data_IF_359342672663
#
_entry.id   IF_359342672663
#
_cell.length_a   1.000
_cell.length_b   1.000
_cell.length_c   1.000
_cell.angle_alpha   90.00
_cell.angle_beta   90.00
_cell.angle_gamma   90.00
#
_symmetry.space_group_name_H-M   'P 1'
#
loop_
_entity.id
_entity.type
_entity.pdbx_description
1 polymer ?
#
# COMPACT_ATOMS: atom_id res chain seq x y z
N UNK A 1 2.39 8.12 6.64
CA UNK A 1 2.70 7.80 7.84
C UNK A 1 4.56 7.61 8.67
N UNK A 2 4.55 6.37 8.20
CA UNK A 2 5.71 5.74 8.56
C UNK A 2 7.27 6.87 7.95
N UNK A 3 7.00 7.02 6.53
CA UNK A 3 7.51 7.82 6.11
C UNK A 3 8.23 9.05 6.71
N UNK A 4 7.14 9.77 7.35
CA UNK A 4 7.19 11.35 8.06
C UNK A 4 8.07 10.98 9.05
N UNK A 5 7.77 9.98 10.19
CA UNK A 5 8.33 9.57 11.25
C UNK A 5 9.99 9.24 10.98
N UNK A 6 9.93 8.11 10.04
CA UNK A 6 11.55 7.98 9.34
C UNK A 6 12.53 9.07 9.20
N UNK A 7 11.53 10.26 8.42
CA UNK A 7 12.17 11.22 8.11
C UNK A 7 12.91 12.46 9.09
N UNK A 8 11.93 12.47 10.61
CA UNK A 8 11.89 12.84 11.40
C UNK A 8 13.09 12.70 11.98
N UNK A 9 13.38 11.07 12.40
CA UNK A 9 14.31 10.16 12.96
C UNK A 9 15.85 10.62 12.26
N UNK A 10 15.71 10.48 11.23
CA UNK A 10 16.72 10.52 10.57
C UNK A 10 17.92 12.27 10.41
N UNK A 11 17.20 12.75 10.46
CA UNK A 11 17.65 14.23 10.65
C UNK A 11 18.17 14.71 12.00
N UNK A 12 17.95 13.54 13.31
CA UNK A 12 18.33 14.00 14.32
C UNK A 12 19.80 13.34 15.17
N UNK A 13 20.85 13.98 15.37
CA UNK A 13 22.18 13.79 16.08
C UNK A 13 22.02 12.58 16.81
N UNK A 14 21.08 12.03 17.33
CA UNK A 14 21.31 11.11 18.43
C UNK A 14 21.11 9.90 17.65
N UNK A 15 20.23 10.10 16.84
CA UNK A 15 19.76 8.64 15.42
C UNK A 15 21.35 8.76 14.47
N UNK A 16 22.24 9.61 14.22
CA UNK A 16 22.72 9.13 13.01
C UNK A 16 23.94 9.01 13.92
N UNK A 17 24.51 8.99 15.54
CA UNK A 17 25.15 8.84 16.39
C UNK A 17 24.69 6.70 16.85
N UNK A 18 23.41 6.75 16.81
CA UNK A 18 22.90 5.16 16.82
C UNK A 18 23.35 4.56 15.66
N UNK A 19 23.19 5.42 14.36
CA UNK A 19 23.21 4.53 12.86
C UNK A 19 24.94 4.27 12.53
N UNK A 20 25.97 4.91 13.25
CA UNK A 20 27.19 4.26 13.47
C UNK A 20 27.83 3.58 14.44
N UNK A 21 26.91 3.27 15.18
CA UNK A 21 27.16 2.22 16.57
C UNK A 21 27.36 0.77 15.72
N UNK A 22 28.12 -0.08 16.06
CA UNK A 22 28.55 -1.41 16.23
C UNK A 22 26.96 -2.70 15.81
N UNK A 23 26.94 -3.08 15.39
CA UNK A 23 25.90 -3.93 14.54
C UNK A 23 25.53 -4.62 15.88
N UNK A 24 25.89 -4.44 16.85
CA UNK A 24 25.64 -5.07 18.38
C UNK A 24 24.06 -4.42 18.82
N UNK A 25 23.25 -5.48 19.28
CA UNK A 25 21.58 -5.25 19.78
C UNK A 25 22.25 -4.38 21.19
N UNK A 26 22.89 -5.15 22.02
CA UNK A 26 23.20 -4.82 23.80
C UNK A 26 23.70 -2.95 23.52
N UNK A 27 24.57 -3.23 23.01
CA UNK A 27 25.31 -1.70 22.97
C UNK A 27 23.97 -0.40 21.87
N UNK A 28 23.41 -0.87 21.40
CA UNK A 28 22.19 0.10 20.32
C UNK A 28 20.94 0.29 21.73
N UNK A 29 20.50 -1.05 22.15
CA UNK A 29 19.24 -0.85 23.33
C UNK A 29 20.08 -0.10 24.48
N UNK A 30 21.33 0.03 24.65
CA UNK A 30 22.23 1.37 25.83
C UNK A 30 21.79 2.24 25.58
N UNK A 31 22.75 2.10 24.36
CA UNK A 31 22.46 4.34 23.67
C UNK A 31 20.61 4.38 23.37
N UNK A 32 19.87 4.16 23.44
CA UNK A 32 18.29 4.14 22.99
C UNK A 32 17.72 4.51 24.51
N UNK A 33 18.51 3.69 25.62
CA UNK A 33 17.70 4.12 27.13
C UNK A 33 18.31 5.41 27.40
N UNK A 34 19.82 5.41 27.34
CA UNK A 34 20.32 6.68 27.31
C UNK A 34 19.62 7.79 26.92
N UNK A 35 19.36 8.22 25.45
CA UNK A 35 18.36 8.37 24.74
C UNK A 35 16.84 8.41 24.66
N UNK A 36 15.77 8.87 25.88
CA UNK A 36 14.55 8.53 25.76
C UNK A 36 13.56 9.28 24.77
N UNK A 37 13.73 10.37 24.10
CA UNK A 37 13.64 11.12 23.01
C UNK A 37 13.48 10.28 21.70
N UNK A 38 14.78 9.97 21.64
CA UNK A 38 14.70 8.69 20.50
C UNK A 38 14.06 7.56 20.60
N UNK A 39 14.22 7.20 21.70
CA UNK A 39 13.30 5.67 22.17
C UNK A 39 12.00 5.85 21.20
N UNK A 40 10.95 7.16 22.08
CA UNK A 40 9.85 7.24 21.86
C UNK A 40 9.73 7.43 20.41
N UNK A 41 10.11 7.93 19.64
CA UNK A 41 10.08 8.09 17.89
C UNK A 41 10.71 6.50 17.47
N UNK A 42 11.42 5.60 17.85
CA UNK A 42 11.79 4.43 17.83
C UNK A 42 10.84 3.24 17.54
N UNK A 43 9.82 3.69 18.58
CA UNK A 43 8.85 2.51 19.36
C UNK A 43 8.04 2.38 18.17
N UNK A 44 7.13 3.13 18.04
CA UNK A 44 6.43 2.75 16.62
C UNK A 44 6.42 2.47 15.48
N UNK A 45 7.59 2.73 15.34
CA UNK A 45 8.63 2.39 14.20
C UNK A 45 9.09 1.29 14.37
N UNK A 46 9.30 0.35 14.63
CA UNK A 46 9.82 -0.74 15.24
C UNK A 46 8.54 -1.36 15.15
N UNK A 47 7.29 -1.09 15.95
CA UNK A 47 5.98 -1.81 15.51
C UNK A 47 5.50 -1.95 14.33
N UNK A 48 5.80 -0.83 13.76
CA UNK A 48 5.15 -0.97 12.33
C UNK A 48 6.29 -2.01 11.28
N UNK A 49 7.25 -2.01 11.66
CA UNK A 49 8.16 -3.07 10.87
C UNK A 49 7.58 -4.27 10.89
N UNK A 50 7.11 -4.63 12.07
CA UNK A 50 6.43 -6.12 12.77
C UNK A 50 5.68 -5.98 12.55
N UNK A 51 4.39 -4.93 11.79
CA UNK A 51 3.39 -5.39 11.21
C UNK A 51 3.80 -5.90 9.92
N UNK A 52 4.72 -5.22 9.00
CA UNK A 52 4.79 -6.21 7.81
C UNK A 52 6.03 -7.33 7.75
N UNK A 53 6.44 -7.42 8.60
CA UNK A 53 6.72 -8.93 8.91
C UNK A 53 5.81 -9.93 9.15
N UNK A 54 4.83 -9.81 10.18
CA UNK A 54 3.61 -10.60 10.16
C UNK A 54 2.65 -11.26 8.93
N UNK A 55 2.71 -9.52 7.59
CA UNK A 55 2.08 -10.29 6.53
C UNK A 55 3.35 -10.53 5.75
N UNK A 56 4.70 -10.81 5.51
CA UNK A 56 5.71 -11.37 4.71
C UNK A 56 5.61 -12.69 5.15
N UNK A 57 5.37 -13.53 6.72
CA UNK A 57 5.31 -14.76 6.98
C UNK A 57 3.78 -15.33 6.36
N UNK A 58 2.67 -14.37 6.67
CA UNK A 58 1.43 -15.08 6.10
C UNK A 58 1.40 -15.36 4.62
N UNK A 59 2.06 -14.81 3.78
CA UNK A 59 2.36 -14.73 2.60
C UNK A 59 3.64 -15.95 1.93
N UNK A 60 4.87 -16.04 2.96
CA UNK A 60 5.84 -17.07 2.27
C UNK A 60 5.29 -18.22 2.95
N UNK A 61 4.28 -18.59 4.18
CA UNK A 61 3.50 -19.81 4.06
C UNK A 61 2.18 -19.78 3.56
N UNK A 62 2.10 -18.91 2.44
CA UNK A 62 1.02 -19.31 1.52
C UNK A 62 -0.79 -19.21 2.60
N UNK A 63 -0.71 -18.70 3.91
CA UNK A 63 -2.32 -19.07 4.63
C UNK A 63 -3.14 -18.48 4.02
N UNK A 64 -4.23 -19.26 3.78
CA UNK A 64 -5.49 -18.61 3.59
C UNK A 64 -6.39 -17.47 4.25
N UNK A 65 -6.98 -17.28 3.69
CA UNK A 65 -7.63 -15.82 3.75
C UNK A 65 -8.00 -15.84 5.47
N UNK A 66 -8.92 -16.85 6.01
CA UNK A 66 -9.15 -17.10 7.34
C UNK A 66 -7.94 -17.22 8.53
N UNK A 67 -7.04 -17.80 7.52
CA UNK A 67 -5.91 -18.04 8.82
C UNK A 67 -4.80 -16.52 8.72
N UNK A 68 -5.20 -15.92 8.17
CA UNK A 68 -4.61 -14.68 7.81
C UNK A 68 -5.52 -13.74 8.97
N UNK A 69 -6.47 -13.92 8.65
CA UNK A 69 -7.09 -13.23 9.77
C UNK A 69 -7.12 -12.89 11.10
N UNK A 70 -7.20 -14.11 11.51
CA UNK A 70 -6.79 -15.66 12.98
C UNK A 70 -5.49 -14.81 13.33
N UNK A 71 -4.32 -15.09 12.52
CA UNK A 71 -3.12 -14.20 12.75
C UNK A 71 -2.82 -12.95 13.01
N UNK A 72 -3.85 -12.08 11.95
CA UNK A 72 -3.55 -10.53 12.37
C UNK A 72 -4.63 -10.21 14.02
N UNK A 73 -5.52 -10.81 13.88
CA UNK A 73 -6.36 -10.80 15.42
C UNK A 73 -5.17 -11.18 16.58
N UNK A 74 -4.22 -12.18 16.40
CA UNK A 74 -3.45 -12.23 17.49
C UNK A 74 -2.54 -11.47 17.39
N UNK A 75 -1.64 -11.34 16.50
CA UNK A 75 -0.53 -10.45 16.35
C UNK A 75 -0.47 -9.15 15.92
N UNK A 76 -1.04 -8.95 14.83
CA UNK A 76 -0.90 -7.41 14.17
C UNK A 76 -2.00 -6.38 14.90
N UNK A 77 -3.02 -6.84 15.22
CA UNK A 77 -4.15 -5.98 16.55
C UNK A 77 -3.39 -5.24 17.49
N UNK A 78 -2.90 -6.50 18.28
CA UNK A 78 -1.93 -5.74 19.50
C UNK A 78 -0.65 -4.75 19.32
N UNK A 79 -0.16 -4.74 18.46
CA UNK A 79 1.08 -4.43 17.60
C UNK A 79 0.31 -3.08 16.97
N UNK A 80 -0.75 -3.17 16.55
CA UNK A 80 -1.55 -1.56 16.27
C UNK A 80 -1.84 -0.76 16.85
N UNK A 81 -2.05 -1.51 17.95
CA UNK A 81 -2.50 -0.52 18.96
C UNK A 81 -1.44 0.07 19.70
N UNK A 82 -0.27 -0.51 19.98
CA UNK A 82 1.02 -0.37 20.66
C UNK A 82 1.28 1.11 19.42
N UNK A 83 1.13 0.76 18.60
CA UNK A 83 1.44 2.02 16.93
C UNK A 83 0.64 3.08 17.51
N UNK A 84 -0.65 3.21 17.94
CA UNK A 84 -1.43 3.78 18.40
C UNK A 84 -0.56 4.91 19.55
N UNK A 85 -0.32 4.03 20.33
CA UNK A 85 -0.11 4.66 21.97
C UNK A 85 0.95 5.47 21.22
N UNK A 86 2.04 4.24 20.71
CA UNK A 86 3.37 5.40 20.45
C UNK A 86 3.35 6.40 19.68
N UNK A 87 2.16 6.92 18.98
CA UNK A 87 1.64 8.28 17.92
C UNK A 87 1.04 9.03 19.59
N UNK A 88 0.50 8.57 19.87
CA UNK A 88 -0.03 9.46 20.81
C UNK A 88 0.99 10.41 21.67
N UNK A 89 1.75 8.73 22.58
CA UNK A 89 3.45 9.84 22.96
C UNK A 89 3.89 10.61 22.42
N UNK A 90 4.38 10.51 20.86
CA UNK A 90 4.87 11.68 20.40
C UNK A 90 4.01 12.94 20.46
N UNK A 91 2.87 13.21 19.98
CA UNK A 91 2.09 14.02 20.08
C UNK A 91 2.05 14.95 21.35
N UNK A 92 2.43 14.51 22.44
CA UNK A 92 2.58 14.91 23.80
C UNK A 92 4.21 14.99 24.51
N UNK A 93 5.04 14.49 23.95
CA UNK A 93 6.51 14.54 24.17
C UNK A 93 7.27 15.65 23.18
N UNK A 94 6.84 16.19 22.25
CA UNK A 94 7.53 17.04 20.98
C UNK A 94 6.76 18.36 20.61
N UNK A 95 7.38 18.96 20.48
CA UNK A 95 6.17 20.37 19.81
C UNK A 95 5.50 20.35 18.82
N UNK A 96 4.43 20.66 18.58
CA UNK A 96 3.40 20.94 17.66
C UNK A 96 3.56 20.94 16.16
N UNK A 97 4.71 21.74 16.16
CA UNK A 97 5.25 22.44 15.01
C UNK A 97 6.29 21.04 14.28
N UNK A 98 6.75 20.18 14.89
CA UNK A 98 7.93 19.34 14.22
C UNK A 98 7.02 18.43 13.55
N UNK A 99 8.09 17.75 12.72
CA UNK A 99 7.74 16.80 11.61
C UNK A 99 7.22 15.55 12.43
N UNK A 100 7.73 15.32 13.42
CA UNK A 100 7.87 14.05 14.57
C UNK A 100 5.77 14.30 14.58
N UNK A 101 5.91 15.39 15.45
CA UNK A 101 4.17 15.72 15.81
C UNK A 101 3.23 15.27 14.60
N UNK A 102 3.58 16.00 13.30
CA UNK A 102 2.72 16.46 11.89
C UNK A 102 2.96 14.17 11.39
N UNK A 103 3.21 14.31 11.90
CA UNK A 103 4.06 12.61 10.88
C UNK A 103 2.62 11.63 11.78
N UNK A 104 2.89 11.53 13.40
CA UNK A 104 1.59 11.01 14.66
C UNK A 104 -0.03 11.56 14.05
N UNK A 105 0.33 13.07 14.09
CA UNK A 105 -1.00 12.85 13.86
C UNK A 105 -1.63 12.77 12.90
N UNK A 106 -0.86 12.90 11.71
CA UNK A 106 -1.45 12.27 10.28
C UNK A 106 -1.84 10.98 10.28
N UNK A 107 -0.91 9.97 11.14
CA UNK A 107 -1.80 8.68 10.95
C UNK A 107 -2.95 8.77 12.43
N UNK A 108 -2.91 9.56 13.43
CA UNK A 108 -3.95 9.18 14.22
C UNK A 108 -5.29 9.88 14.08
N UNK A 109 -5.30 10.84 12.63
CA UNK A 109 -6.04 10.71 11.93
C UNK A 109 -7.07 10.07 11.13
N UNK A 110 -6.03 9.01 11.04
CA UNK A 110 -6.19 7.76 10.13
C UNK A 110 -6.82 6.59 10.51
N UNK A 111 -6.12 6.44 11.68
CA UNK A 111 -5.88 5.37 12.08
C UNK A 111 -7.05 4.17 12.35
N UNK A 112 -8.47 4.51 11.94
CA UNK A 112 -9.48 3.45 11.82
C UNK A 112 -9.15 3.05 9.91
N UNK A 113 -9.08 4.22 9.05
CA UNK A 113 -8.81 3.55 7.93
C UNK A 113 -7.32 2.40 7.46
N UNK A 114 -6.94 3.28 8.47
CA UNK A 114 -5.63 2.13 8.40
C UNK A 114 -5.13 1.11 9.36
N UNK A 115 -6.27 0.93 10.10
CA UNK A 115 -6.88 -0.42 10.83
C UNK A 115 -7.54 -1.20 10.10
N UNK A 116 -8.22 -0.28 9.06
CA UNK A 116 -9.46 -1.60 7.90
C UNK A 116 -8.60 -3.14 7.42
N UNK A 117 -7.28 -3.01 7.31
CA UNK A 117 -6.74 -4.33 6.59
C UNK A 117 -6.59 -5.59 7.74
N UNK A 118 -6.97 -5.00 9.47
CA UNK A 118 -6.92 -6.16 10.01
C UNK A 118 -8.77 -6.82 9.99
N UNK A 119 -9.07 -6.17 9.62
CA UNK A 119 -11.12 -6.45 9.47
C UNK A 119 -11.08 -8.02 8.69
N UNK A 120 -10.11 -8.20 7.52
CA UNK A 120 -10.15 -8.83 6.72
C UNK A 120 -9.28 -9.53 6.03
N UNK A 121 -8.88 -11.09 5.75
CA UNK A 121 -7.41 -11.53 5.23
C UNK A 121 -7.28 -10.88 4.14
N UNK A 122 -7.90 -10.49 3.41
CA UNK A 122 -7.46 -10.44 1.67
C UNK A 122 -7.42 -8.96 1.58
N UNK A 123 -7.69 -8.05 2.27
CA UNK A 123 -7.33 -6.92 2.48
C UNK A 123 -5.89 -6.16 2.60
N UNK A 124 -5.27 -5.77 1.75
CA UNK A 124 -3.21 -5.09 2.11
C UNK A 124 -3.30 -4.39 3.05
N UNK A 125 -2.13 -4.67 3.70
CA UNK A 125 -1.56 -3.55 4.67
C UNK A 125 -1.28 -2.09 4.26
N UNK A 126 -1.28 -2.23 2.89
CA UNK A 126 -0.38 -0.96 2.11
C UNK A 126 -1.39 -1.04 0.63
N UNK A 127 -1.19 0.41 0.30
CA UNK A 127 -1.67 0.97 -1.32
C UNK A 127 -0.62 0.45 -2.34
N UNK A 128 0.64 -0.16 -1.86
CA UNK A 128 1.24 -0.81 -3.32
C UNK A 128 0.27 -1.25 -4.63
N UNK A 129 -0.65 -1.66 -4.48
CA UNK A 129 -0.78 -2.68 -5.76
C UNK A 129 -1.86 -1.12 -6.59
N UNK A 130 -2.27 -0.29 -5.90
CA UNK A 130 -3.28 0.53 -6.62
C UNK A 130 -1.57 1.80 -6.78
N UNK A 131 -1.12 1.71 -6.13
CA UNK A 131 0.43 2.83 -6.91
C UNK A 131 0.68 2.06 -7.81
N UNK A 132 1.03 0.82 -7.95
CA UNK A 132 1.94 0.54 -9.17
C UNK A 132 0.61 0.28 -10.59
N UNK A 133 -0.92 0.23 -9.95
CA UNK A 133 -1.78 0.40 -11.03
C UNK A 133 -2.18 1.72 -12.14
N UNK A 134 -1.78 2.42 -11.18
CA UNK A 134 -1.90 3.63 -11.59
C UNK A 134 -0.61 4.62 -12.27
N UNK A 135 0.81 3.88 -11.89
CA UNK A 135 2.20 4.56 -12.05
C UNK A 135 2.28 4.32 -14.02
N UNK A 136 1.96 3.19 -14.41
CA UNK A 136 1.78 3.53 -16.19
C UNK A 136 1.54 4.22 -16.56
N UNK A 137 0.02 5.35 -16.54
CA UNK A 137 -0.58 6.43 -16.72
C UNK A 137 -0.07 7.51 -16.29
N UNK A 138 0.71 7.21 -15.28
CA UNK A 138 1.85 8.81 -14.97
C UNK A 138 2.80 8.58 -15.80
N UNK A 139 3.44 7.39 -16.17
CA UNK A 139 4.60 6.94 -17.26
C UNK A 139 4.09 7.45 -18.58
N UNK A 140 2.96 7.28 -19.28
CA UNK A 140 2.33 7.68 -20.35
C UNK A 140 2.27 8.88 -20.09
N UNK A 141 1.60 9.45 -19.20
CA UNK A 141 1.84 11.19 -19.18
C UNK A 141 2.78 11.79 -19.53
N UNK A 142 4.21 11.40 -19.28
CA UNK A 142 5.14 12.10 -19.97
C UNK A 142 5.86 11.97 -21.39
N UNK A 143 4.75 11.55 -21.99
CA UNK A 143 4.81 11.23 -23.28
C UNK A 143 4.08 11.97 -23.74
N UNK A 144 2.37 11.83 -23.79
CA UNK A 144 1.68 13.28 -24.08
C UNK A 144 1.37 14.22 -23.28
N UNK A 145 1.98 14.60 -22.05
CA UNK A 145 2.22 15.55 -21.22
C UNK A 145 0.63 16.53 -20.77
N UNK A 146 -0.40 16.23 -21.69
CA UNK A 146 -2.15 17.05 -21.75
C UNK A 146 -2.87 16.33 -22.38
N UNK A 147 -4.29 16.20 -21.97
CA UNK A 147 -5.26 16.30 -22.55
C UNK A 147 -5.22 17.26 -23.51
N UNK A 148 -6.03 17.35 -24.83
CA UNK A 148 -6.25 18.78 -25.07
C UNK A 148 -7.93 19.00 -24.77
N UNK A 149 -8.98 17.85 -24.64
CA UNK A 149 -10.00 17.60 -23.74
C UNK A 149 -10.52 16.64 -22.85
N UNK A 150 -11.52 17.12 -22.13
CA UNK A 150 -12.22 16.52 -20.88
C UNK A 150 -12.52 15.24 -21.61
N UNK A 151 -13.05 15.13 -22.60
CA UNK A 151 -13.52 13.78 -22.95
C UNK A 151 -12.18 12.82 -23.42
N UNK A 152 -11.45 13.51 -24.47
CA UNK A 152 -10.12 12.72 -24.51
C UNK A 152 -9.37 12.38 -23.27
N UNK A 153 -9.47 13.02 -22.37
CA UNK A 153 -8.95 12.72 -20.59
C UNK A 153 -9.96 11.54 -20.40
N UNK A 154 -10.91 11.64 -20.16
CA UNK A 154 -11.93 10.41 -19.68
C UNK A 154 -11.62 9.27 -20.69
N UNK A 155 -11.14 9.37 -21.92
CA UNK A 155 -11.35 8.25 -22.82
C UNK A 155 -10.29 7.66 -22.34
N UNK A 156 -8.81 8.52 -22.31
CA UNK A 156 -7.64 8.00 -21.79
C UNK A 156 -7.63 6.97 -20.43
N UNK A 157 -8.46 7.62 -19.54
CA UNK A 157 -8.47 7.04 -18.48
C UNK A 157 -9.17 5.60 -18.54
N UNK A 158 -10.03 5.37 -19.06
CA UNK A 158 -10.89 4.44 -19.25
C UNK A 158 -9.96 3.35 -20.11
N UNK A 159 -9.21 3.44 -21.18
CA UNK A 159 -8.38 2.83 -21.84
C UNK A 159 -7.47 1.94 -20.63
N UNK A 160 -6.93 3.19 -20.10
CA UNK A 160 -5.54 2.70 -18.99
C UNK A 160 -6.72 1.68 -18.06
N UNK A 161 -7.65 2.07 -17.29
CA UNK A 161 -7.92 1.18 -16.00
C UNK A 161 -8.88 -0.04 -16.93
N UNK A 162 -8.96 -0.15 -18.16
CA UNK A 162 -9.02 -1.75 -18.78
C UNK A 162 -8.05 -2.30 -19.02
N UNK A 163 -6.61 -1.84 -19.62
CA UNK A 163 -5.59 -2.54 -19.56
C UNK A 163 -5.05 -2.74 -18.35
N UNK A 164 -4.85 -2.17 -17.40
CA UNK A 164 -4.65 -2.69 -16.05
C UNK A 164 -5.51 -3.89 -15.65
N UNK A 165 -6.46 -3.75 -15.44
CA UNK A 165 -7.70 -4.56 -14.97
C UNK A 165 -7.38 -5.79 -15.76
N UNK A 166 -6.82 -6.08 -17.40
CA UNK A 166 -6.94 -6.99 -17.81
C UNK A 166 -5.50 -7.76 -17.00
N UNK A 167 -4.72 -7.01 -17.01
CA UNK A 167 -2.98 -7.63 -16.58
C UNK A 167 -3.39 -8.09 -15.14
N UNK A 168 -4.20 -7.35 -14.20
CA UNK A 168 -4.76 -8.04 -13.11
C UNK A 168 -5.31 -9.30 -12.82
N UNK A 169 -6.14 -9.43 -14.35
CA UNK A 169 -6.93 -10.81 -14.48
C UNK A 169 -5.18 -11.88 -15.54
N UNK A 170 -4.77 -11.33 -15.31
CA UNK A 170 -3.83 -12.69 -16.04
C UNK A 170 -3.80 -12.46 -17.64
N UNK A 171 -4.92 -11.71 -18.49
CA UNK A 171 -4.79 -11.50 -19.67
C UNK A 171 -3.30 -10.76 -20.00
N UNK A 172 -3.61 -11.38 -21.91
CA UNK A 172 -2.76 -10.07 -22.40
C UNK A 172 -3.41 -9.29 -22.55
N UNK A 173 -2.96 -7.68 -22.44
CA UNK A 173 -3.81 -6.86 -22.84
C UNK A 173 -4.14 -6.10 -24.12
N UNK A 174 -3.33 -6.36 -25.01
CA UNK A 174 -3.39 -5.86 -26.86
C UNK A 174 -4.61 -7.04 -27.16
N UNK A 175 -4.45 -8.73 -26.98
CA UNK A 175 -5.48 -9.25 -27.18
C UNK A 175 -6.82 -9.43 -26.67
N UNK A 176 -6.67 -8.70 -25.20
CA UNK A 176 -7.89 -8.53 -24.80
C UNK A 176 -8.85 -7.21 -25.64
N UNK A 177 -7.93 -6.04 -25.98
CA UNK A 177 -8.83 -5.07 -26.22
C UNK A 177 -9.04 -5.43 -27.71
N UNK A 178 -8.31 -6.04 -28.68
CA UNK A 178 -8.69 -6.33 -29.60
C UNK A 178 -9.92 -7.31 -29.91
N UNK A 179 -9.89 -8.11 -29.13
CA UNK A 179 -11.29 -8.87 -28.69
C UNK A 179 -12.29 -8.41 -28.20
N UNK A 180 -12.41 -7.06 -27.51
CA UNK A 180 -13.39 -6.22 -26.98
C UNK A 180 -13.90 -6.07 -28.26
N UNK A 181 -13.28 -5.02 -29.19
CA UNK A 181 -13.59 -4.09 -29.79
C UNK A 181 -14.25 -4.80 -30.93
N UNK A 182 -13.76 -6.48 -31.57
CA UNK A 182 -14.01 -6.99 -32.45
C UNK A 182 -15.80 -7.88 -31.90
N UNK A 183 -15.82 -7.91 -30.65
CA UNK A 183 -17.25 -8.41 -30.19
C UNK A 183 -18.62 -7.18 -30.22
N UNK A 184 -17.69 -5.64 -29.64
CA UNK A 184 -18.46 -4.51 -29.79
C UNK A 184 -19.33 -4.31 -31.51
N UNK A 185 -18.23 -4.95 -32.40
CA UNK A 185 -18.56 -4.29 -33.27
C UNK A 185 -19.35 -5.26 -34.10
N UNK A 186 -19.52 -6.07 -34.03
CA UNK A 186 -20.30 -7.47 -33.98
C UNK A 186 -21.41 -7.56 -33.99
N UNK A 187 -21.60 -7.62 -32.35
CA UNK A 187 -23.04 -7.37 -31.87
C UNK A 187 -23.45 -6.75 -31.46
N UNK A 188 -22.35 -5.39 -30.90
CA UNK A 188 -22.92 -4.11 -30.61
C UNK A 188 -22.69 -3.75 -29.26
N UNK A 189 -23.51 -2.45 -28.71
CA UNK A 189 -23.26 -2.11 -27.47
C UNK A 189 -24.58 -2.74 -26.83
N UNK A 190 -24.42 -3.52 -25.94
CA UNK A 190 -25.87 -4.11 -24.97
C UNK A 190 -25.08 -4.47 -23.83
N UNK A 191 -26.00 -4.31 -22.59
CA UNK A 191 -25.25 -4.63 -21.15
C UNK A 191 -24.94 -6.34 -21.15
N UNK A 192 -25.83 -7.04 -21.45
CA UNK A 192 -25.24 -8.60 -21.30
C UNK A 192 -23.84 -8.70 -22.17
N UNK A 193 -23.47 -8.25 -23.40
CA UNK A 193 -22.33 -8.09 -24.29
C UNK A 193 -21.33 -7.66 -22.79
N UNK A 194 -21.32 -6.28 -22.66
CA UNK A 194 -20.50 -5.57 -21.90
C UNK A 194 -20.34 -6.54 -20.54
N UNK A 195 -21.35 -7.00 -19.99
CA UNK A 195 -20.83 -7.85 -18.98
C UNK A 195 -19.78 -9.14 -19.11
N UNK A 196 -20.17 -9.75 -20.28
CA UNK A 196 -19.15 -10.65 -20.93
C UNK A 196 -18.00 -10.08 -21.10
N UNK A 197 -17.53 -8.94 -21.27
CA UNK A 197 -16.57 -8.78 -22.06
C UNK A 197 -15.65 -8.12 -20.71
N UNK A 198 -16.08 -7.99 -19.49
CA UNK A 198 -15.04 -7.03 -18.33
C UNK A 198 -14.10 -8.16 -18.04
N UNK A 199 -12.90 -7.67 -17.87
CA UNK A 199 -11.61 -8.16 -17.86
C UNK A 199 -11.27 -9.18 -16.56
N UNK A 200 -12.37 -9.62 -15.69
CA UNK A 200 -13.05 -10.59 -14.51
C UNK A 200 -13.73 -11.73 -15.08
N UNK A 201 -14.68 -11.48 -16.39
CA UNK A 201 -15.58 -12.29 -17.05
C UNK A 201 -15.06 -13.67 -16.86
N UNK A 202 -15.80 -14.77 -16.56
CA UNK A 202 -15.41 -16.59 -16.69
C UNK A 202 -15.43 -16.83 -18.03
N UNK A 203 -16.39 -15.65 -19.03
CA UNK A 203 -16.77 -16.25 -20.30
C UNK A 203 -15.90 -16.07 -21.60
N UNK A 204 -14.58 -15.74 -20.53
CA UNK A 204 -13.27 -14.41 -21.42
C UNK A 204 -12.60 -15.72 -22.09
N UNK A 205 -12.11 -16.36 -23.59
CA UNK A 205 -11.42 -17.05 -24.09
C UNK A 205 -10.04 -17.75 -23.73
N UNK A 206 -9.93 -18.63 -23.31
CA UNK A 206 -8.68 -18.90 -23.18
C UNK A 206 -7.41 -18.34 -23.55
N UNK A 207 -7.28 -18.01 -24.79
CA UNK A 207 -6.50 -17.88 -25.61
C UNK A 207 -6.22 -16.54 -25.11
N UNK A 208 -6.76 -15.44 -24.62
CA UNK A 208 -6.47 -14.16 -24.42
C UNK A 208 -5.91 -14.09 -22.70
N UNK A 209 -5.44 -15.16 -21.87
CA UNK A 209 -4.56 -15.23 -21.08
C UNK A 209 -3.40 -15.39 -21.10
N UNK A 210 -1.90 -15.11 -20.25
CA UNK A 210 -0.75 -15.18 -20.24
C UNK A 210 -0.73 -16.44 -20.27
N UNK A 211 -0.29 -17.59 -20.65
CA UNK A 211 0.91 -18.99 -20.55
C UNK A 211 1.52 -18.83 -19.67
#
# INVERSE_FOLDING_TARGET
ARRHLYDAVKIRADYQTLDKLPDDTEVKLSYIRENPALGILLEPLGNINRLYEVESRAKKKKLSREEVYELRQKESKPLFDQVIKGMERITRSFDSGSKAVKGANYFLKRKDSLGRYLEDGTYPIDNNLAERMVKPFVIGRKGFLFADTEAGAEATAVWYSLSQSAIMNGLVPEKYIEYVLTRLKNEGIREEVLEDLLPYSRTLPGHLYKK
#
